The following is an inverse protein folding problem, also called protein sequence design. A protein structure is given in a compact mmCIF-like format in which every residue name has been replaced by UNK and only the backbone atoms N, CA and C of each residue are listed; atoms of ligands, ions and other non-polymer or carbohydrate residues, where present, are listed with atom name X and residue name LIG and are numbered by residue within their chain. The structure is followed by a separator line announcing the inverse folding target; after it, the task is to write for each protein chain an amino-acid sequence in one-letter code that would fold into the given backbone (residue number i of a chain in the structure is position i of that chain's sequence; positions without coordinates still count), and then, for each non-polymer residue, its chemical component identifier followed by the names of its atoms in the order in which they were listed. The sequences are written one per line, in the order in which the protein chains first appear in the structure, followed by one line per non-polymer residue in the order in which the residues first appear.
data_IF_768393106746
#
_entry.id   IF_768393106746
#
_cell.length_a   1.000
_cell.length_b   1.000
_cell.length_c   1.000
_cell.angle_alpha   90.00
_cell.angle_beta   90.00
_cell.angle_gamma   90.00
#
_symmetry.space_group_name_H-M   'P 1'
#
loop_
_entity.id
_entity.type
_entity.pdbx_description
1 polymer ?
#
# COMPACT_ATOMS: atom_id res chain seq x y z
N UNK A 1 17.89 4.83 -4.56
CA UNK A 1 16.90 5.20 -5.70
C UNK A 1 17.45 3.47 -6.23
N UNK A 2 16.16 2.97 -6.35
CA UNK A 2 15.76 1.18 -6.82
C UNK A 2 15.56 1.85 -8.62
N UNK A 3 15.85 1.06 -9.20
CA UNK A 3 15.26 1.26 -10.96
C UNK A 3 14.45 -0.27 -11.03
N UNK A 4 13.43 -0.10 -10.84
CA UNK A 4 12.26 -1.43 -11.33
C UNK A 4 12.41 -1.04 -13.11
N UNK A 5 12.86 -2.61 -14.04
CA UNK A 5 12.54 -2.22 -15.65
C UNK A 5 11.59 -3.82 -15.82
N UNK A 6 10.53 -2.79 -16.43
CA UNK A 6 9.30 -3.65 -16.47
C UNK A 6 9.28 -3.52 -18.23
N UNK A 7 9.28 -4.87 -19.19
CA UNK A 7 9.12 -5.24 -20.39
C UNK A 7 7.44 -5.45 -20.17
N UNK A 8 7.10 -4.85 -21.35
CA UNK A 8 5.44 -5.03 -21.46
C UNK A 8 5.41 -5.49 -23.56
N UNK A 9 4.85 -6.62 -23.70
CA UNK A 9 4.90 -7.15 -24.49
C UNK A 9 3.40 -6.48 -25.39
N UNK A 10 3.71 -6.12 -26.46
CA UNK A 10 2.41 -5.05 -27.13
C UNK A 10 1.87 -5.75 -28.19
N UNK A 11 0.60 -6.23 -28.56
CA UNK A 11 0.26 -7.21 -29.64
C UNK A 11 0.64 -5.43 -30.82
N UNK A 12 -0.43 -4.50 -30.34
CA UNK A 12 -0.99 -3.30 -31.60
C UNK A 12 -0.56 -2.32 -31.12
N UNK A 13 -0.91 -0.88 -31.89
CA UNK A 13 -0.78 0.45 -31.57
C UNK A 13 -1.69 0.63 -30.81
N UNK A 14 -3.29 0.09 -30.43
CA UNK A 14 -4.42 0.22 -30.00
C UNK A 14 -4.36 -0.72 -28.68
N UNK A 15 -3.24 -1.12 -27.87
CA UNK A 15 -3.32 -2.06 -26.56
C UNK A 15 -2.74 -0.61 -25.69
N UNK A 16 -3.77 -1.37 -24.32
CA UNK A 16 -3.77 0.24 -23.46
C UNK A 16 -3.38 -0.68 -21.63
N UNK A 17 -2.81 -0.50 -21.79
CA UNK A 17 -2.57 -0.52 -20.01
C UNK A 17 -2.34 0.58 -19.07
N UNK A 18 -3.05 -0.09 -17.96
CA UNK A 18 -3.60 0.85 -16.75
C UNK A 18 -2.51 1.14 -15.63
N UNK A 19 -1.72 1.83 -15.44
CA UNK A 19 -1.14 1.98 -13.87
C UNK A 19 -2.06 2.97 -12.94
N UNK A 20 -1.99 2.28 -11.78
CA UNK A 20 -2.62 2.50 -10.75
C UNK A 20 -1.61 2.39 -9.68
N UNK A 21 -1.48 3.44 -9.31
CA UNK A 21 -0.91 3.85 -7.95
C UNK A 21 -1.64 4.13 -6.61
N UNK A 22 -1.38 3.17 -5.96
CA UNK A 22 -1.69 2.88 -4.33
C UNK A 22 -1.31 3.44 -3.04
N UNK A 23 -1.51 4.59 -2.50
CA UNK A 23 -0.65 4.71 -1.49
C UNK A 23 -1.86 5.54 -0.24
N UNK A 24 -1.22 6.07 0.55
CA UNK A 24 -2.31 6.73 1.67
C UNK A 24 -3.56 5.78 2.26
N UNK A 25 -3.72 4.90 1.96
CA UNK A 25 -4.86 4.01 2.39
C UNK A 25 -5.15 3.98 3.83
N UNK A 26 -3.98 4.41 5.21
CA UNK A 26 -4.14 4.64 6.30
C UNK A 26 -5.06 3.14 6.92
N UNK A 27 -4.55 2.14 6.39
CA UNK A 27 -5.84 0.96 7.07
C UNK A 27 -5.62 0.72 8.50
N UNK A 28 -6.27 0.54 9.40
CA UNK A 28 -6.44 0.87 10.64
C UNK A 28 -6.65 2.18 11.36
N UNK A 29 -7.23 3.38 10.49
CA UNK A 29 -7.41 4.33 10.96
C UNK A 29 -9.32 4.46 10.82
N UNK A 30 -10.35 4.52 11.75
CA UNK A 30 -11.65 5.06 11.64
C UNK A 30 -11.99 4.81 10.72
N UNK A 31 -11.79 6.59 10.05
CA UNK A 31 -12.31 6.59 8.52
C UNK A 31 -11.77 6.25 7.39
N UNK A 32 -10.97 4.96 7.76
CA UNK A 32 -10.18 4.50 6.70
C UNK A 32 -11.68 4.12 5.27
N UNK A 33 -11.56 4.05 3.96
CA UNK A 33 -12.50 4.11 3.30
C UNK A 33 -12.43 2.60 2.56
N UNK A 34 -12.71 1.72 3.62
CA UNK A 34 -12.11 0.38 3.09
C UNK A 34 -12.99 -0.27 2.58
N UNK A 35 -14.14 0.46 2.12
CA UNK A 35 -15.19 -0.36 0.96
C UNK A 35 -15.21 -0.20 -0.44
N UNK A 36 -14.89 1.70 -0.21
CA UNK A 36 -14.14 2.15 -1.52
C UNK A 36 -13.05 0.89 -2.21
N UNK A 37 -11.83 0.53 -1.02
CA UNK A 37 -10.50 0.23 -1.37
C UNK A 37 -10.90 -1.11 -1.68
N UNK A 38 -11.69 -1.99 -1.45
CA UNK A 38 -12.12 -2.97 -1.93
C UNK A 38 -12.55 -2.79 -2.99
N UNK A 39 -13.60 -2.37 -3.43
CA UNK A 39 -14.37 -1.85 -5.11
C UNK A 39 -13.08 -1.39 -6.03
N UNK A 40 -12.67 -0.85 -5.48
CA UNK A 40 -10.79 -0.16 -6.11
C UNK A 40 -10.40 -2.00 -6.93
N UNK A 41 -9.60 -2.03 -5.64
CA UNK A 41 -8.86 -3.56 -5.73
C UNK A 41 -9.74 -4.83 -6.62
N UNK A 42 -11.00 -4.85 -6.69
CA UNK A 42 -12.14 -5.68 -7.55
C UNK A 42 -11.67 -5.23 -9.04
N UNK A 43 -11.90 -3.62 -9.25
CA UNK A 43 -11.44 -3.17 -10.79
C UNK A 43 -10.38 -3.52 -11.16
N UNK A 44 -9.22 -3.37 -9.97
CA UNK A 44 -7.52 -3.86 -10.45
C UNK A 44 -7.39 -4.87 -11.16
N UNK A 45 -8.49 -6.20 -10.07
CA UNK A 45 -8.46 -7.26 -10.55
C UNK A 45 -8.79 -7.98 -11.88
N UNK A 46 -9.90 -7.44 -12.32
CA UNK A 46 -10.85 -7.53 -13.27
C UNK A 46 -10.05 -7.07 -14.97
N UNK A 47 -9.48 -5.79 -14.32
CA UNK A 47 -8.49 -5.46 -15.69
C UNK A 47 -6.79 -5.95 -15.93
N UNK A 48 -6.85 -6.81 -16.57
CA UNK A 48 -5.67 -7.96 -17.49
C UNK A 48 -4.62 -7.03 -17.35
N UNK A 49 -4.52 -5.97 -17.94
CA UNK A 49 -3.78 -4.78 -18.15
C UNK A 49 -2.98 -4.04 -17.08
N UNK A 50 -3.53 -4.38 -15.86
CA UNK A 50 -3.47 -3.45 -14.75
C UNK A 50 -2.22 -3.60 -14.57
N UNK A 51 -0.81 -3.02 -13.87
CA UNK A 51 -0.27 -2.61 -13.09
C UNK A 51 -0.38 -1.76 -12.04
N UNK A 52 0.23 -2.22 -10.78
CA UNK A 52 0.01 -1.62 -9.39
C UNK A 52 1.14 -1.13 -8.71
N UNK A 53 1.25 0.27 -8.39
CA UNK A 53 2.52 0.12 -7.11
C UNK A 53 2.19 0.73 -6.45
N UNK A 54 2.31 0.55 -4.79
CA UNK A 54 1.78 0.77 -3.87
C UNK A 54 2.68 2.33 -3.54
N UNK A 55 2.29 3.12 -2.97
CA UNK A 55 2.78 4.51 -2.68
C UNK A 55 3.16 4.88 -1.36
N UNK A 56 2.81 3.86 -0.69
CA UNK A 56 3.30 3.68 1.05
C UNK A 56 2.22 4.07 2.05
N UNK A 57 2.30 4.28 3.23
CA UNK A 57 0.79 4.38 4.35
C UNK A 57 0.08 3.43 4.27
N UNK A 58 0.26 2.11 3.83
CA UNK A 58 -0.70 1.09 3.48
C UNK A 58 -1.44 1.04 4.76
N UNK A 59 -0.69 1.35 5.96
CA UNK A 59 -1.55 1.09 7.51
C UNK A 59 -1.08 2.49 7.91
N UNK A 60 -1.90 2.17 9.29
CA UNK A 60 -2.06 3.41 10.51
C UNK A 60 -1.01 3.01 10.95
N UNK A 61 -0.68 2.12 11.42
CA UNK A 61 0.79 2.49 12.63
C UNK A 61 0.13 3.01 13.81
N UNK A 62 -0.84 3.53 13.74
CA UNK A 62 -0.78 4.28 15.20
C UNK A 62 -0.74 3.22 16.24
N UNK A 63 -0.25 3.03 17.38
CA UNK A 63 0.09 1.92 18.09
C UNK A 63 -0.15 3.05 19.64
N UNK A 64 -0.53 2.35 20.88
CA UNK A 64 -1.05 2.59 22.15
C UNK A 64 0.62 3.93 22.03
N UNK A 65 1.58 3.28 21.97
CA UNK A 65 3.03 3.82 22.58
C UNK A 65 3.38 5.05 21.63
N UNK A 66 2.95 5.59 20.52
CA UNK A 66 2.49 7.10 20.06
C UNK A 66 1.80 7.26 20.90
N UNK A 67 1.94 8.10 21.74
CA UNK A 67 0.83 8.88 22.79
C UNK A 67 0.56 10.33 22.32
N UNK A 68 1.26 10.74 21.34
CA UNK A 68 0.54 12.33 20.35
C UNK A 68 -0.51 11.66 19.49
N UNK A 69 -0.52 10.88 19.04
CA UNK A 69 -1.53 10.32 18.51
C UNK A 69 -2.80 9.55 18.30
N UNK A 70 -2.29 8.06 19.29
CA UNK A 70 -3.04 6.88 19.65
C UNK A 70 -4.04 7.86 20.49
N UNK A 71 -5.66 7.31 20.02
CA UNK A 71 -6.76 7.71 21.15
C UNK A 71 -7.33 6.68 20.63
N UNK A 72 -8.46 6.04 21.63
CA UNK A 72 -9.28 4.89 21.36
C UNK A 72 -10.36 4.97 20.48
N UNK A 73 -10.78 6.71 20.01
CA UNK A 73 -11.47 6.96 18.95
C UNK A 73 -11.13 6.80 17.66
N UNK A 74 -9.71 7.26 17.31
CA UNK A 74 -8.92 6.73 16.13
C UNK A 74 -9.13 5.03 15.80
N UNK A 75 -9.07 3.94 16.80
CA UNK A 75 -9.51 2.30 16.12
C UNK A 75 -10.61 2.56 15.26
N UNK A 76 -10.25 1.61 14.59
CA UNK A 76 -11.33 1.12 13.57
C UNK A 76 -12.32 0.03 13.84
N UNK A 77 -14.24 0.68 13.63
CA UNK A 77 -15.00 -0.44 14.76
C UNK A 77 -14.63 -2.24 14.71
N UNK A 78 -13.85 -2.79 13.62
CA UNK A 78 -13.33 -4.26 13.30
C UNK A 78 -13.05 -4.78 14.27
N UNK A 79 -11.98 -3.48 14.95
CA UNK A 79 -11.12 -4.08 16.15
C UNK A 79 -12.00 -4.10 17.66
N UNK A 80 -13.18 -3.28 17.77
CA UNK A 80 -13.73 -3.42 18.80
C UNK A 80 -15.24 -3.99 18.63
N UNK A 81 -14.93 -5.43 17.57
CA UNK A 81 -16.22 -6.14 17.56
C UNK A 81 -15.96 -7.65 17.81
N UNK A 82 -16.74 -8.46 18.31
CA UNK A 82 -16.40 -9.86 18.51
C UNK A 82 -16.34 -10.27 20.46
N UNK A 83 -16.17 -11.38 20.21
CA UNK A 83 -16.14 -11.93 21.57
C UNK A 83 -15.32 -11.12 22.61
N UNK A 84 -14.92 -10.96 23.74
CA UNK A 84 -14.17 -10.19 24.74
C UNK A 84 -12.52 -10.60 24.49
N UNK A 85 -12.11 -11.95 24.25
CA UNK A 85 -11.13 -12.85 23.96
C UNK A 85 -10.24 -12.18 22.20
N UNK A 86 -11.28 -12.10 21.35
CA UNK A 86 -11.15 -11.05 19.99
C UNK A 86 -10.69 -10.02 20.47
N UNK A 87 -11.41 -9.36 21.00
CA UNK A 87 -10.95 -8.25 21.33
C UNK A 87 -9.25 -7.42 21.93
N UNK A 88 -9.48 -8.32 22.92
CA UNK A 88 -8.08 -8.63 23.55
C UNK A 88 -6.62 -8.59 22.87
N UNK A 89 -6.99 -9.90 22.13
CA UNK A 89 -6.09 -10.39 21.21
C UNK A 89 -5.60 -9.31 19.75
N UNK A 90 -7.13 -8.45 19.74
CA UNK A 90 -6.73 -7.58 18.40
C UNK A 90 -6.04 -6.11 18.96
N UNK A 91 -6.12 -5.81 20.07
CA UNK A 91 -5.72 -4.61 20.92
C UNK A 91 -3.89 -4.57 21.50
N UNK A 92 -4.18 -6.18 21.38
CA UNK A 92 -2.51 -6.69 22.11
C UNK A 92 -1.41 -6.00 20.82
N UNK A 93 -1.85 -6.35 19.87
CA UNK A 93 -1.17 -6.17 18.16
C UNK A 93 -1.56 -5.84 17.51
N UNK A 94 -2.17 -4.61 17.59
CA UNK A 94 -2.50 -3.60 16.47
C UNK A 94 -1.89 -3.72 15.16
N UNK A 95 -1.22 -3.61 15.12
CA UNK A 95 0.17 -3.12 13.90
C UNK A 95 0.20 -4.42 13.07
N UNK A 96 -0.15 -5.59 13.47
CA UNK A 96 0.02 -6.96 13.08
C UNK A 96 -1.51 -7.08 12.29
N UNK A 97 -2.26 -6.80 13.19
CA UNK A 97 -4.26 -6.54 12.59
C UNK A 97 -4.06 -6.10 11.63
N UNK A 98 -4.08 -4.79 11.44
CA UNK A 98 -3.57 -3.69 10.34
C UNK A 98 -3.32 -3.79 9.10
N UNK A 99 -1.90 -4.71 9.18
CA UNK A 99 -1.03 -4.97 8.44
C UNK A 99 -1.54 -6.77 7.68
N UNK A 100 -2.18 -7.62 8.27
CA UNK A 100 -3.11 -8.63 8.16
C UNK A 100 -4.00 -8.76 7.28
N UNK A 101 -4.88 -7.44 7.61
CA UNK A 101 -6.26 -6.84 7.01
C UNK A 101 -6.21 -6.60 5.52
N UNK A 102 -4.79 -5.32 5.91
CA UNK A 102 -4.46 -5.20 4.00
C UNK A 102 -3.89 -6.08 3.34
N UNK A 103 -3.21 -6.94 3.62
CA UNK A 103 -2.60 -8.35 2.72
C UNK A 103 -3.78 -8.92 2.43
N UNK A 104 -4.58 -9.07 2.81
CA UNK A 104 -5.78 -10.16 2.78
C UNK A 104 -6.66 -8.94 1.80
N UNK A 105 -6.99 -7.81 1.72
CA UNK A 105 -7.79 -6.99 0.85
C UNK A 105 -6.84 -7.14 -0.86
N UNK A 106 -5.15 -6.63 -0.45
CA UNK A 106 -4.13 -6.62 -2.12
C UNK A 106 -4.21 -7.47 -2.28
N UNK A 107 -4.29 -9.23 -1.64
CA UNK A 107 -4.00 -10.58 -2.00
C UNK A 107 -4.54 -10.72 -3.52
N UNK A 108 -5.76 -10.54 -4.09
CA UNK A 108 -6.29 -10.91 -5.20
C UNK A 108 -4.99 -10.24 -6.29
N UNK A 109 -4.75 -9.04 -5.95
CA UNK A 109 -3.98 -8.65 -7.10
C UNK A 109 -2.46 -8.58 -6.68
N UNK A 110 -2.02 -9.32 -5.89
CA UNK A 110 -0.70 -9.40 -5.60
C UNK A 110 0.09 -9.61 -6.80
N UNK A 111 -0.29 -10.17 -8.13
CA UNK A 111 0.51 -10.33 -9.20
C UNK A 111 0.59 -9.40 -10.14
N UNK A 112 0.24 -8.53 -9.53
CA UNK A 112 -0.09 -7.61 -10.23
C UNK A 112 0.95 -6.10 -10.13
N UNK A 113 1.31 -6.26 -8.65
CA UNK A 113 1.61 -5.73 -7.83
C UNK A 113 3.73 -5.32 -8.36
N UNK A 114 3.98 -4.33 -8.80
CA UNK A 114 5.73 -4.32 -9.06
C UNK A 114 6.37 -3.82 -8.41
N UNK A 115 5.79 -2.61 -7.53
CA UNK A 115 6.10 -2.55 -6.08
C UNK A 115 6.25 -1.97 -5.27
N UNK A 116 6.63 -1.48 -4.15
CA UNK A 116 6.06 -0.47 -2.61
C UNK A 116 7.28 0.79 -2.47
N UNK A 117 6.61 1.49 -2.65
CA UNK A 117 7.55 2.58 -1.60
C UNK A 117 7.23 2.59 -0.11
N UNK A 118 8.19 2.70 1.11
CA UNK A 118 7.95 3.17 2.21
C UNK A 118 7.18 4.20 2.18
N UNK A 119 5.83 4.29 3.32
CA UNK A 119 5.60 5.64 3.39
C UNK A 119 6.05 6.11 4.93
N UNK A 120 5.58 7.18 5.41
CA UNK A 120 6.25 7.62 6.91
C UNK A 120 5.31 7.30 8.06
N UNK A 121 4.31 6.30 8.13
CA UNK A 121 3.90 5.44 9.39
C UNK A 121 4.18 4.51 9.32
N UNK A 122 4.95 3.68 8.06
CA UNK A 122 5.80 2.79 8.31
C UNK A 122 7.50 2.58 8.68
N UNK A 123 7.60 4.19 8.15
CA UNK A 123 9.09 4.21 8.64
C UNK A 123 9.37 4.23 10.12
N UNK A 124 7.98 5.54 10.51
CA UNK A 124 7.78 5.76 12.11
C UNK A 124 7.63 4.29 12.87
N UNK A 125 7.35 3.67 12.65
CA UNK A 125 7.27 1.48 13.01
C UNK A 125 8.47 1.33 12.79
N UNK A 126 9.29 1.34 12.09
CA UNK A 126 10.80 0.70 11.96
C UNK A 126 11.51 1.26 12.79
N UNK A 127 11.38 2.79 12.65
CA UNK A 127 12.79 4.05 13.52
C UNK A 127 12.00 3.78 14.99
N UNK A 128 11.10 3.62 15.41
CA UNK A 128 10.80 3.83 17.10
C UNK A 128 10.28 2.30 17.50
N UNK A 129 9.78 1.33 16.67
CA UNK A 129 9.78 -0.27 17.44
C UNK A 129 10.51 -1.20 16.72
N UNK A 130 11.75 -0.59 16.06
CA UNK A 130 12.69 -1.97 15.17
C UNK A 130 11.62 -3.11 14.59
N UNK A 131 10.45 -2.62 13.82
CA UNK A 131 9.85 -3.56 13.17
C UNK A 131 9.59 -2.66 11.75
N UNK A 132 10.32 -3.47 10.62
CA UNK A 132 10.02 -2.93 9.36
C UNK A 132 8.84 -3.82 8.72
N UNK A 133 7.21 -3.01 8.81
CA UNK A 133 6.78 -3.39 8.83
C UNK A 133 6.23 -3.90 7.36
N UNK A 134 7.00 -2.34 6.64
CA UNK A 134 6.80 -2.46 5.14
C UNK A 134 7.51 -3.60 4.44
N UNK A 135 8.41 -4.38 5.14
CA UNK A 135 9.45 -5.58 4.03
C UNK A 135 8.84 -6.39 4.16
N UNK A 136 7.86 -6.88 5.31
CA UNK A 136 6.96 -7.55 5.70
C UNK A 136 5.50 -7.82 4.48
N UNK A 137 4.82 -6.69 4.49
CA UNK A 137 3.82 -6.70 3.44
C UNK A 137 4.59 -6.51 2.18
N UNK A 138 5.62 -6.44 1.61
CA UNK A 138 6.43 -6.60 -0.01
C UNK A 138 6.41 -8.20 0.14
N UNK A 139 6.79 -8.89 1.04
CA UNK A 139 7.28 -10.28 1.39
C UNK A 139 6.22 -10.89 1.12
N UNK A 140 5.02 -10.62 2.00
CA UNK A 140 3.97 -11.12 1.81
C UNK A 140 2.60 -11.27 0.27
N UNK A 141 2.88 -9.91 -0.09
CA UNK A 141 2.34 -9.88 -1.67
C UNK A 141 2.81 -10.26 -2.50
N UNK A 142 4.58 -10.60 -2.35
CA UNK A 142 5.91 -10.78 -3.56
C UNK A 142 5.97 -9.78 -4.26
N UNK A 143 6.15 -8.50 -3.34
CA UNK A 143 5.95 -7.26 -4.37
C UNK A 143 7.69 -6.61 -4.00
N UNK A 144 8.38 -5.74 -4.78
CA UNK A 144 9.85 -5.47 -4.30
C UNK A 144 9.66 -4.09 -3.48
N UNK A 145 10.57 -4.72 -2.39
CA UNK A 145 10.54 -3.19 -1.24
C UNK A 145 11.44 -2.66 -2.32
N UNK A 146 10.85 -0.98 -2.76
CA UNK A 146 11.51 0.33 -3.18
C UNK A 146 12.07 1.38 -2.40
N UNK A 147 12.36 1.01 -1.15
CA UNK A 147 12.57 1.73 0.01
C UNK A 147 11.59 2.71 -0.24
N UNK A 148 12.39 4.45 0.13
CA UNK A 148 11.70 5.75 0.41
C UNK A 148 11.50 5.73 -1.69
N UNK A 149 12.53 6.06 -2.27
CA UNK A 149 12.27 6.14 -3.91
C UNK A 149 12.76 5.04 -4.50
N UNK A 150 11.88 5.11 -5.74
CA UNK A 150 12.59 4.32 -7.31
C UNK A 150 11.94 5.10 -8.68
N UNK A 151 12.89 4.20 -9.57
CA UNK A 151 12.52 4.46 -11.00
C UNK A 151 11.44 3.72 -11.40
N UNK A 152 10.47 3.41 -12.24
CA UNK A 152 9.79 2.36 -13.01
C UNK A 152 9.94 3.06 -14.13
N UNK A 153 11.12 1.86 -15.02
CA UNK A 153 11.15 2.27 -16.90
C UNK A 153 10.29 1.13 -17.16
N UNK A 154 9.44 1.64 -17.97
CA UNK A 154 8.09 0.62 -18.73
C UNK A 154 8.24 0.63 -20.01
N UNK A 155 9.09 -0.66 -20.68
CA UNK A 155 9.35 -0.86 -22.39
C UNK A 155 8.20 -1.34 -22.81
N UNK A 156 7.28 -0.51 -23.16
CA UNK A 156 6.45 -0.99 -24.53
C UNK A 156 6.81 -1.96 -26.00
N UNK A 157 6.97 -3.05 -25.96
CA UNK A 157 7.80 -3.94 -26.97
C UNK A 157 6.63 -4.17 -28.12
N UNK A 158 6.89 -3.91 -29.21
CA UNK A 158 6.19 -4.23 -30.25
C UNK A 158 6.72 -4.46 -30.92
N UNK A 159 7.03 -5.63 -31.98
CA UNK A 159 8.26 -6.24 -32.55
C UNK A 159 9.70 -5.73 -32.25
N UNK A 160 10.11 -5.08 -33.25
CA UNK A 160 11.47 -4.15 -33.27
C UNK A 160 11.34 -2.75 -32.82
N UNK A 161 9.86 -2.30 -32.41
CA UNK A 161 9.91 -0.76 -32.00
C UNK A 161 9.60 -0.99 -30.39
N UNK A 162 10.16 -0.25 -29.53
CA UNK A 162 10.06 0.07 -28.55
C UNK A 162 9.95 1.34 -28.10
N UNK A 163 8.77 1.65 -26.97
CA UNK A 163 8.55 2.85 -26.59
C UNK A 163 8.68 2.97 -24.96
N UNK A 164 8.97 3.98 -24.27
CA UNK A 164 9.78 4.12 -23.24
C UNK A 164 8.97 5.07 -22.16
N UNK A 165 8.46 4.83 -21.08
CA UNK A 165 7.94 5.48 -20.08
C UNK A 165 8.56 5.52 -18.88
N UNK A 166 8.98 6.29 -18.42
CA UNK A 166 9.66 6.61 -17.17
C UNK A 166 9.13 6.75 -15.99
N UNK A 167 8.81 6.69 -14.96
CA UNK A 167 7.74 7.29 -13.56
C UNK A 167 9.30 7.49 -12.61
N UNK A 168 9.13 8.64 -11.84
CA UNK A 168 9.65 8.27 -10.79
C UNK A 168 8.30 8.58 -9.52
N UNK A 169 9.21 7.58 -8.59
CA UNK A 169 7.96 7.11 -7.22
C UNK A 169 8.72 7.91 -6.27
N UNK A 170 8.28 8.19 -5.31
CA UNK A 170 8.62 8.80 -4.32
C UNK A 170 7.15 8.88 -3.31
N UNK A 171 6.92 8.81 -1.89
CA UNK A 171 6.14 8.98 -1.02
C UNK A 171 5.74 10.54 -0.36
N UNK A 172 4.55 11.00 -0.96
CA UNK A 172 4.67 12.59 -0.48
C UNK A 172 4.35 12.84 0.69
N UNK A 173 5.42 13.45 1.45
CA UNK A 173 5.06 14.72 2.87
C UNK A 173 4.53 15.26 2.77
N UNK A 174 3.20 15.15 3.28
CA UNK A 174 1.79 15.93 2.87
C UNK A 174 0.58 16.17 4.22
N UNK A 175 1.61 17.29 5.11
CA UNK A 175 0.57 17.50 6.08
C UNK A 175 -0.51 18.45 5.65
N UNK A 176 -1.72 17.32 5.20
CA UNK A 176 -2.77 18.10 4.63
C UNK A 176 -3.66 18.52 6.07
N UNK A 177 -4.20 20.01 5.64
CA UNK A 177 -4.65 21.02 6.62
C UNK A 177 -6.03 20.41 6.21
N UNK A 178 -6.83 19.59 6.31
CA UNK A 178 -8.15 19.02 5.98
C UNK A 178 -8.46 17.79 6.96
N UNK A 179 -9.95 17.75 7.34
CA UNK A 179 -10.37 17.18 8.16
C UNK A 179 -10.09 15.24 8.13
N UNK A 180 -9.63 15.06 6.87
CA UNK A 180 -8.87 13.76 6.62
C UNK A 180 -7.37 13.40 6.27
N UNK A 181 -6.63 14.71 6.83
CA UNK A 181 -5.19 14.54 6.88
C UNK A 181 -4.69 14.13 7.78
N UNK A 182 -4.39 12.80 8.85
CA UNK A 182 -3.83 13.07 10.13
C UNK A 182 -2.88 13.51 10.39
N UNK A 183 -2.05 14.27 11.03
CA UNK A 183 -1.05 14.48 11.80
C UNK A 183 -0.32 13.71 13.00
#
# INVERSE_FOLDING_TARGET
MILIDEEIKCKSRSDIFDIYPLGDVHLGARNCAEKPLREHVKTIFNDPNARVILGGDMTNLVTPVDVMRFDMDVLPDWMLRGSESTIRKRLNDVAFQERKRIQDILRPISKKILGAIEGNHEFQMRKRHNYYTHQLLCDELGATDLTDEAVLRLRFIRQKAVSTVVIYLCHGWGGGRTAGAES
#
